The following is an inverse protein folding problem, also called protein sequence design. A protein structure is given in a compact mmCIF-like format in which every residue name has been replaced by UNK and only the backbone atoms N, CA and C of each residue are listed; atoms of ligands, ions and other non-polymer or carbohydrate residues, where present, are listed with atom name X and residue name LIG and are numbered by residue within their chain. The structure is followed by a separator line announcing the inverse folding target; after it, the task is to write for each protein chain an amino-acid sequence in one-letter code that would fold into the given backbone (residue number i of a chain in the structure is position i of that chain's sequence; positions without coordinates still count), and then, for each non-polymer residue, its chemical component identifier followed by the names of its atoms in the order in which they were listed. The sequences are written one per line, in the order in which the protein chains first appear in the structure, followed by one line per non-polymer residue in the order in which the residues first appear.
data_IF_629467717922
#
_entry.id   IF_629467717922
#
_cell.length_a   1.000
_cell.length_b   1.000
_cell.length_c   1.000
_cell.angle_alpha   90.00
_cell.angle_beta   90.00
_cell.angle_gamma   90.00
#
_symmetry.space_group_name_H-M   'P 1'
#
loop_
_entity.id
_entity.type
_entity.pdbx_description
1 polymer ?
#
# COMPACT_ATOMS: atom_id res chain seq x y z
N UNK A 1 18.76 -15.69 4.49
CA UNK A 1 18.70 -14.51 4.31
C UNK A 1 17.70 -14.32 5.24
N UNK A 2 17.60 -13.03 5.65
CA UNK A 2 16.42 -12.12 6.71
C UNK A 2 16.26 -10.90 5.83
N UNK A 3 15.03 -10.43 5.10
CA UNK A 3 14.86 -9.58 4.83
C UNK A 3 15.20 -8.30 6.12
N UNK A 4 15.79 -7.29 6.14
CA UNK A 4 16.09 -6.52 6.91
C UNK A 4 15.08 -4.87 7.12
N UNK A 5 14.73 -4.42 5.87
CA UNK A 5 13.70 -3.36 5.54
C UNK A 5 12.87 -4.04 4.12
N UNK A 6 11.76 -3.53 3.69
CA UNK A 6 11.18 -3.10 2.65
C UNK A 6 10.48 -1.99 3.00
N UNK A 7 10.57 -1.08 1.69
CA UNK A 7 9.63 -0.06 1.72
C UNK A 7 8.51 -0.10 0.61
N UNK A 8 7.52 0.19 0.56
CA UNK A 8 6.45 1.03 -0.47
C UNK A 8 6.96 2.56 -0.21
N UNK A 9 6.96 2.75 -1.38
CA UNK A 9 6.98 4.63 -1.96
C UNK A 9 6.06 4.93 -2.87
N UNK A 10 5.16 6.16 -2.69
CA UNK A 10 4.07 6.28 -3.07
C UNK A 10 4.51 7.75 -3.58
N UNK A 11 4.67 8.21 -4.91
CA UNK A 11 3.69 9.81 -4.85
C UNK A 11 3.10 10.56 -4.95
N UNK A 12 3.06 11.58 -4.05
CA UNK A 12 2.22 12.41 -3.83
C UNK A 12 2.10 13.66 -4.77
N UNK A 13 1.22 13.85 -5.72
CA UNK A 13 1.31 14.44 -6.24
C UNK A 13 -0.09 15.73 -6.47
N UNK A 14 0.12 16.40 -5.59
CA UNK A 14 -1.25 17.90 -4.87
C UNK A 14 -1.72 18.41 -6.18
N UNK A 15 -1.30 18.52 -7.30
CA UNK A 15 -1.88 19.57 -8.58
C UNK A 15 -3.09 18.26 -9.17
N UNK A 16 -3.10 17.23 -9.08
CA UNK A 16 -4.25 16.57 -9.44
C UNK A 16 -5.05 15.93 -8.45
N UNK A 17 -5.00 16.58 -7.25
CA UNK A 17 -5.74 16.14 -5.86
C UNK A 17 -7.18 16.80 -5.65
N UNK A 18 -8.10 16.35 -6.31
CA UNK A 18 -9.65 16.68 -6.40
C UNK A 18 -10.10 16.98 -4.54
N UNK A 19 -8.96 16.67 -4.05
CA UNK A 19 -9.35 16.53 -2.48
C UNK A 19 -8.76 17.94 -1.70
N UNK A 20 -8.22 18.59 -2.66
CA UNK A 20 -7.67 19.64 -1.84
C UNK A 20 -8.45 20.53 -1.02
N UNK A 21 -10.01 21.04 -0.94
CA UNK A 21 -10.37 21.75 -0.65
C UNK A 21 -10.85 21.13 0.83
N UNK A 22 -10.43 20.29 1.45
CA UNK A 22 -10.84 19.97 2.49
C UNK A 22 -8.98 20.04 3.29
N UNK A 23 -9.52 20.49 4.54
CA UNK A 23 -7.57 20.11 5.59
C UNK A 23 -8.16 19.60 6.50
N UNK A 24 -9.00 18.50 5.89
CA UNK A 24 -9.05 17.28 6.54
C UNK A 24 -7.79 16.23 6.06
N UNK A 25 -7.31 15.90 7.10
CA UNK A 25 -6.68 15.17 7.76
C UNK A 25 -7.04 13.63 7.10
N UNK A 26 -6.11 12.92 5.58
CA UNK A 26 -6.20 11.66 5.06
C UNK A 26 -5.50 10.89 5.54
N UNK A 27 -6.16 9.90 5.82
CA UNK A 27 -4.99 8.13 5.92
C UNK A 27 -4.82 7.19 4.62
N UNK A 28 -3.41 6.89 4.29
CA UNK A 28 -2.89 5.90 3.88
C UNK A 28 -2.90 4.39 4.72
N UNK A 29 -3.80 3.46 4.22
CA UNK A 29 -3.48 2.56 4.60
C UNK A 29 -3.08 1.34 3.50
N UNK A 30 -2.18 0.38 4.26
CA UNK A 30 -1.61 -0.56 2.73
C UNK A 30 -2.14 -2.06 3.33
N UNK A 31 -2.75 -2.93 3.03
CA UNK A 31 -3.37 -3.87 2.82
C UNK A 31 -2.11 -5.40 2.05
N UNK A 32 -2.48 -6.50 3.03
CA UNK A 32 -2.23 -7.52 2.35
C UNK A 32 -2.59 -8.33 1.98
N UNK A 33 -3.19 -9.24 0.68
CA UNK A 33 -3.84 -10.43 0.33
C UNK A 33 -3.41 -11.73 1.28
N UNK A 34 -4.21 -11.91 2.21
CA UNK A 34 -3.75 -13.27 2.56
C UNK A 34 -5.23 -14.12 2.17
N UNK A 35 -4.92 -15.43 1.75
CA UNK A 35 -5.44 -16.93 1.43
C UNK A 35 -6.23 -17.40 2.73
N UNK A 36 -7.00 -17.19 3.21
CA UNK A 36 -7.62 -18.23 4.32
C UNK A 36 -8.54 -18.88 4.10
N UNK A 37 -8.01 -20.23 4.15
CA UNK A 37 -9.27 -21.21 4.22
C UNK A 37 -10.04 -21.45 2.82
N UNK A 38 -9.56 -20.71 1.74
CA UNK A 38 -10.45 -20.71 0.31
C UNK A 38 -10.39 -19.06 0.25
N UNK A 39 -10.65 -18.01 1.20
CA UNK A 39 -11.31 -16.85 1.14
C UNK A 39 -10.35 -15.98 1.04
N UNK A 40 -10.78 -14.86 0.44
CA UNK A 40 -9.05 -13.67 0.28
C UNK A 40 -9.96 -12.68 1.53
N UNK A 41 -8.49 -12.63 2.10
CA UNK A 41 -8.77 -11.63 3.08
C UNK A 41 -8.20 -10.28 2.89
N UNK A 42 -8.66 -8.90 3.49
CA UNK A 42 -7.42 -8.14 3.42
C UNK A 42 -7.02 -7.51 4.88
N UNK A 43 -5.79 -8.06 5.21
CA UNK A 43 -5.28 -7.87 6.55
C UNK A 43 -4.49 -6.53 6.16
N UNK A 44 -4.70 -5.37 7.39
CA UNK A 44 -4.03 -4.32 7.42
C UNK A 44 -2.85 -4.30 8.06
N UNK A 45 -1.79 -3.55 7.34
CA UNK A 45 -0.71 -3.64 7.47
C UNK A 45 0.11 -3.08 8.26
N UNK A 46 0.20 -1.71 7.64
CA UNK A 46 0.15 -0.33 8.11
C UNK A 46 -0.88 0.66 7.27
N UNK A 47 -0.77 1.75 8.07
CA UNK A 47 -1.12 3.27 8.20
C UNK A 47 -0.47 4.18 8.66
N UNK A 48 -0.85 5.41 7.63
CA UNK A 48 0.09 6.78 7.81
C UNK A 48 -0.76 7.93 7.41
N UNK A 49 -0.81 8.68 8.25
CA UNK A 49 -1.28 10.08 8.26
C UNK A 49 -0.74 10.96 6.64
N UNK A 50 -1.59 11.58 6.39
CA UNK A 50 -1.02 12.07 4.94
C UNK A 50 -1.44 13.59 4.75
N UNK A 51 -0.42 14.78 4.80
CA UNK A 51 -1.25 15.97 4.60
C UNK A 51 -1.48 15.74 3.17
N UNK A 52 -2.60 16.37 2.55
CA UNK A 52 -3.26 16.57 1.67
C UNK A 52 -2.36 17.84 0.41
N UNK A 53 -1.64 18.89 1.64
CA UNK A 53 -1.92 20.16 1.09
C UNK A 53 0.20 20.22 0.43
N UNK A 54 0.53 19.34 0.50
CA UNK A 54 1.64 18.47 -0.15
C UNK A 54 2.44 17.76 -1.32
N UNK A 55 3.44 18.10 -2.14
CA UNK A 55 3.70 17.15 -2.92
C UNK A 55 5.03 16.57 -1.99
N UNK A 56 4.90 15.25 -2.74
CA UNK A 56 6.32 14.40 -1.96
C UNK A 56 6.24 13.33 -1.72
N UNK A 57 7.09 12.00 -1.53
CA UNK A 57 7.35 10.54 -1.38
C UNK A 57 6.72 10.30 -0.03
N UNK A 58 5.49 9.48 -0.15
CA UNK A 58 5.54 8.61 1.58
C UNK A 58 6.08 7.25 1.10
N UNK A 59 6.97 7.20 2.38
CA UNK A 59 7.16 5.95 2.84
C UNK A 59 6.57 5.50 3.54
N UNK A 60 6.29 3.77 3.51
CA UNK A 60 5.44 2.81 3.94
C UNK A 60 6.15 1.70 4.54
N UNK A 61 6.46 1.27 5.42
CA UNK A 61 7.26 -0.08 6.09
C UNK A 61 5.99 -1.10 5.37
N UNK A 62 6.64 -2.07 4.99
CA UNK A 62 6.13 -3.26 4.09
C UNK A 62 6.93 -4.51 4.55
N UNK A 63 8.25 -4.19 5.60
CA UNK A 63 9.00 -5.41 5.94
C UNK A 63 8.27 -7.06 6.13
N UNK A 64 7.27 -6.61 7.01
CA UNK A 64 6.62 -8.24 7.06
C UNK A 64 5.83 -8.78 6.26
N UNK A 65 5.49 -7.91 5.49
CA UNK A 65 4.56 -8.17 4.06
C UNK A 65 5.48 -9.21 3.09
N UNK A 66 6.84 -8.34 2.99
CA UNK A 66 7.51 -8.93 1.93
C UNK A 66 8.53 -10.58 2.50
N UNK A 67 8.58 -10.12 3.75
CA UNK A 67 8.99 -11.46 4.49
C UNK A 67 8.12 -12.50 4.52
N UNK A 68 6.66 -12.60 4.46
CA UNK A 68 5.97 -13.75 3.98
C UNK A 68 5.40 -14.21 2.37
N UNK A 69 6.02 -13.03 1.92
CA UNK A 69 6.21 -13.25 0.07
C UNK A 69 7.43 -14.30 -0.13
N UNK A 70 8.18 -13.98 0.68
CA UNK A 70 9.69 -14.84 0.75
C UNK A 70 9.13 -16.41 1.23
N UNK A 71 8.11 -16.22 2.39
CA UNK A 71 7.92 -18.18 2.81
C UNK A 71 7.22 -18.43 1.87
N UNK A 72 6.02 -17.93 0.90
CA UNK A 72 4.71 -18.12 0.25
C UNK A 72 4.97 -17.82 -1.06
N UNK A 73 5.97 -18.57 -1.84
CA UNK A 73 6.35 -18.23 -3.71
C UNK A 73 5.56 -18.26 -4.57
N UNK A 74 4.46 -19.04 -4.18
CA UNK A 74 3.30 -19.19 -5.04
C UNK A 74 2.14 -18.22 -4.88
N UNK A 75 1.94 -17.35 -3.95
CA UNK A 75 0.80 -16.36 -3.62
C UNK A 75 0.84 -15.22 -4.20
N UNK A 76 -0.50 -14.21 -4.61
CA UNK A 76 -0.71 -13.03 -5.35
C UNK A 76 0.84 -12.35 -4.60
N UNK A 77 1.61 -11.94 -5.02
CA UNK A 77 2.23 -10.96 -4.52
C UNK A 77 1.98 -9.33 -4.74
N UNK A 78 1.24 -8.67 -4.22
CA UNK A 78 0.50 -7.20 -3.89
C UNK A 78 -0.07 -6.60 -2.84
N UNK A 79 -0.30 -5.59 -3.32
CA UNK A 79 -0.50 -4.66 -1.97
C UNK A 79 -2.45 -3.80 -2.33
N UNK A 80 -3.03 -4.20 -1.26
CA UNK A 80 -4.17 -3.00 -1.67
C UNK A 80 -3.77 -1.59 -0.94
N UNK A 81 -3.77 -1.05 -1.39
CA UNK A 81 -4.04 0.88 -0.92
C UNK A 81 -5.02 1.67 -0.83
N UNK A 82 -5.71 1.58 0.74
CA UNK A 82 -6.65 2.44 1.21
C UNK A 82 -6.39 3.73 1.38
N UNK A 83 -7.13 4.76 0.67
CA UNK A 83 -7.07 6.55 0.91
C UNK A 83 -8.36 6.68 1.82
N UNK A 84 -8.14 7.47 2.89
CA UNK A 84 -9.57 7.65 3.23
C UNK A 84 -9.34 9.02 3.94
N UNK A 85 -10.59 9.71 4.50
CA UNK A 85 -10.52 10.54 5.55
C UNK A 85 -10.57 10.05 6.76
N UNK A 86 -10.15 10.48 7.83
CA UNK A 86 -10.44 10.33 8.99
C UNK A 86 -12.07 10.19 10.08
N UNK A 87 -12.62 11.53 9.21
CA UNK A 87 -13.75 11.97 9.23
C UNK A 87 -15.07 11.23 8.98
N UNK A 88 -14.40 10.28 7.49
CA UNK A 88 -15.45 9.22 6.65
C UNK A 88 -14.62 8.40 6.59
N UNK A 89 -14.64 7.82 7.41
CA UNK A 89 -13.79 6.00 6.99
C UNK A 89 -14.53 4.83 5.96
N UNK A 90 -15.80 5.03 5.85
CA UNK A 90 -16.49 4.33 5.02
C UNK A 90 -16.39 4.42 3.73
N UNK A 91 -15.98 5.73 3.50
CA UNK A 91 -15.63 6.00 1.95
C UNK A 91 -13.89 6.42 1.40
N UNK A 92 -13.98 4.29 1.71
CA UNK A 92 -12.36 4.55 1.33
C UNK A 92 -12.30 3.75 -0.03
N UNK A 93 -11.44 4.45 -0.89
CA UNK A 93 -10.77 4.46 -2.19
C UNK A 93 -9.46 3.22 -2.32
N UNK A 94 -9.86 2.19 -2.49
CA UNK A 94 -8.94 0.67 -2.33
C UNK A 94 -8.50 0.81 -4.17
N UNK A 95 -7.04 0.59 -4.01
CA UNK A 95 -6.21 0.51 -5.58
C UNK A 95 -5.41 -0.65 -5.33
N UNK A 96 -5.45 -1.41 -6.05
CA UNK A 96 -5.08 -3.15 -6.22
C UNK A 96 -3.52 -2.89 -6.64
N UNK A 97 -2.24 -3.32 -6.20
CA UNK A 97 -0.70 -2.67 -6.84
C UNK A 97 -0.46 -4.52 -7.16
N UNK A 98 -0.08 -4.99 -8.29
CA UNK A 98 0.55 -6.18 -8.53
C UNK A 98 2.27 -5.90 -8.92
N UNK A 99 2.69 -6.70 -7.69
CA UNK A 99 4.31 -6.88 -7.58
C UNK A 99 4.25 -7.79 -9.13
N UNK A 100 4.95 -7.32 -10.18
CA UNK A 100 5.43 -8.42 -11.03
C UNK A 100 6.99 -8.31 -11.12
N UNK A 101 7.70 -9.52 -11.50
CA UNK A 101 8.99 -9.45 -11.11
C UNK A 101 9.39 -9.41 -12.55
N UNK A 102 10.33 -8.85 -13.52
CA UNK A 102 10.84 -8.33 -14.55
C UNK A 102 11.60 -9.23 -14.63
N UNK A 103 11.59 -10.45 -16.15
CA UNK A 103 12.72 -11.14 -16.20
C UNK A 103 13.30 -10.30 -17.42
N UNK A 104 14.74 -10.20 -16.15
CA UNK A 104 15.86 -9.59 -16.87
C UNK A 104 16.10 -10.59 -18.32
N UNK A 105 15.80 -10.23 -19.25
CA UNK A 105 16.35 -11.12 -20.52
C UNK A 105 17.88 -10.15 -20.68
N UNK A 106 18.74 -10.72 -19.95
CA UNK A 106 20.78 -10.10 -20.92
C UNK A 106 20.74 -11.34 -21.62
N UNK A 107 20.65 -10.94 -22.73
CA UNK A 107 21.69 -11.35 -24.08
C UNK A 107 22.92 -11.68 -23.80
#
# INVERSE_FOLDING_TARGET
MQIILAELRLYQLNQKNKYKKSNESMSLAVYSIMNIDGEKDLIKISETDISTNRDGWIEINVTSVVELWKMQKISNNGFYIGAYYKSRPANILKYFFKVVKKKNHRY
#
